data_IF_979755830461
#
_entry.id   IF_979755830461
#
_cell.length_a   1.000
_cell.length_b   1.000
_cell.length_c   1.000
_cell.angle_alpha   90.00
_cell.angle_beta   90.00
_cell.angle_gamma   90.00
#
_symmetry.space_group_name_H-M   'P 1'
#
loop_
_entity.id
_entity.type
_entity.pdbx_description
1 polymer ?
#
# COMPACT_ATOMS: atom_id res chain seq x y z
N UNK A 1 5.21 -20.66 2.59
CA UNK A 1 4.79 -20.17 3.34
C UNK A 1 3.39 -20.15 3.85
N UNK A 2 2.27 -20.39 3.31
CA UNK A 2 1.04 -20.41 3.69
C UNK A 2 1.01 -21.73 4.57
N UNK A 3 1.52 -22.74 3.93
CA UNK A 3 1.72 -24.08 4.73
C UNK A 3 2.18 -24.23 5.95
N UNK A 4 3.39 -22.62 5.81
CA UNK A 4 4.34 -22.58 7.07
C UNK A 4 3.43 -21.75 7.99
N UNK A 5 2.20 -21.47 7.96
CA UNK A 5 1.49 -20.76 9.08
C UNK A 5 1.76 -18.96 8.93
N UNK A 6 1.67 -19.02 7.77
CA UNK A 6 1.97 -17.09 7.07
C UNK A 6 0.94 -16.44 6.96
N UNK A 7 0.08 -15.82 7.73
CA UNK A 7 -1.15 -15.53 7.63
C UNK A 7 -1.03 -13.81 6.72
N UNK A 8 -0.43 -13.35 6.54
CA UNK A 8 -0.16 -12.59 5.60
C UNK A 8 0.98 -12.69 4.56
N UNK A 9 0.50 -11.57 3.29
CA UNK A 9 2.14 -12.12 2.16
C UNK A 9 2.15 -10.55 2.05
N UNK A 10 3.20 -9.79 2.03
CA UNK A 10 3.75 -8.55 1.58
C UNK A 10 3.97 -8.78 0.09
N UNK A 11 3.46 -7.90 -0.89
CA UNK A 11 3.94 -7.63 -2.22
C UNK A 11 4.86 -6.66 -1.95
N UNK A 12 6.31 -7.16 -2.38
CA UNK A 12 7.28 -6.16 -2.10
C UNK A 12 7.70 -5.81 -3.68
N UNK A 13 7.82 -4.50 -3.51
CA UNK A 13 7.68 -3.50 -5.12
C UNK A 13 7.13 -3.79 -6.09
N UNK A 14 5.96 -4.02 -5.44
CA UNK A 14 4.70 -4.06 -6.51
C UNK A 14 4.14 -3.35 -7.87
N UNK A 15 4.48 -2.13 -6.99
CA UNK A 15 3.76 -1.06 -8.66
C UNK A 15 5.16 -1.36 -9.23
N UNK A 16 6.18 -2.04 -9.33
CA UNK A 16 6.79 -2.25 -10.65
C UNK A 16 6.78 -3.52 -11.43
N UNK A 17 5.70 -4.20 -11.06
CA UNK A 17 4.91 -5.59 -11.50
C UNK A 17 5.01 -5.55 -12.95
N UNK A 18 4.17 -4.71 -13.36
CA UNK A 18 3.32 -4.43 -14.88
C UNK A 18 4.26 -3.45 -15.81
N UNK A 19 4.99 -3.92 -16.77
CA UNK A 19 6.27 -3.55 -18.09
C UNK A 19 5.14 -3.02 -19.01
N UNK A 20 5.17 -1.70 -19.54
CA UNK A 20 4.39 -1.20 -21.19
C UNK A 20 5.10 -0.34 -21.37
N UNK A 21 5.94 -0.72 -22.69
CA UNK A 21 6.57 0.37 -23.77
C UNK A 21 5.97 1.17 -23.84
N UNK A 22 6.41 3.06 -23.82
CA UNK A 22 6.23 4.15 -23.40
C UNK A 22 5.12 4.00 -22.04
N UNK A 23 5.71 3.52 -21.33
CA UNK A 23 5.05 4.46 -20.20
C UNK A 23 6.43 4.08 -18.84
N UNK A 24 5.46 4.87 -17.58
CA UNK A 24 6.69 4.96 -16.65
C UNK A 24 7.16 3.47 -15.81
N UNK A 25 6.43 2.52 -16.52
CA UNK A 25 6.63 0.57 -15.62
C UNK A 25 6.59 1.10 -14.20
N UNK A 26 5.45 2.17 -13.74
CA UNK A 26 5.55 2.54 -12.34
C UNK A 26 4.07 2.18 -12.03
N UNK A 27 3.39 1.45 -11.56
CA UNK A 27 1.76 1.82 -10.88
C UNK A 27 0.82 1.80 -12.88
N UNK A 28 1.40 0.54 -13.47
CA UNK A 28 0.63 0.78 -14.94
C UNK A 28 -0.54 0.45 -14.84
N UNK A 29 -1.63 1.68 -14.58
CA UNK A 29 -3.52 1.17 -15.08
C UNK A 29 -3.98 0.88 -16.04
N UNK A 30 -4.53 -0.22 -16.34
CA UNK A 30 -5.12 -1.08 -15.19
C UNK A 30 -4.57 -2.40 -15.15
N UNK A 31 -3.66 -2.28 -15.45
CA UNK A 31 -2.76 -3.48 -15.36
C UNK A 31 -2.50 -4.51 -14.32
N UNK A 32 -1.76 -3.36 -13.37
CA UNK A 32 -1.62 -3.38 -12.01
C UNK A 32 -2.57 -4.26 -11.56
N UNK A 33 -4.32 -3.26 -11.59
CA UNK A 33 -5.20 -3.62 -10.43
C UNK A 33 -5.64 -5.60 -11.04
N UNK A 34 -5.17 -5.86 -12.54
CA UNK A 34 -5.76 -7.26 -12.74
C UNK A 34 -4.75 -8.02 -12.04
N UNK A 35 -3.66 -8.03 -11.95
CA UNK A 35 -2.58 -8.61 -11.31
C UNK A 35 -3.06 -8.40 -9.97
N UNK A 36 -3.55 -7.71 -9.43
CA UNK A 36 -3.66 -7.51 -7.83
C UNK A 36 -5.05 -8.63 -7.58
N UNK A 37 -6.16 -8.52 -8.61
CA UNK A 37 -7.31 -9.63 -8.51
C UNK A 37 -6.63 -10.71 -8.83
N UNK A 38 -5.63 -11.32 -9.59
CA UNK A 38 -5.24 -12.63 -10.36
C UNK A 38 -4.32 -12.79 -8.95
N UNK A 39 -3.82 -11.97 -8.10
CA UNK A 39 -3.16 -12.90 -6.55
C UNK A 39 -3.90 -13.20 -5.64
N UNK A 40 -4.91 -12.33 -5.72
CA UNK A 40 -6.38 -12.11 -4.68
C UNK A 40 -7.13 -13.62 -4.61
N UNK A 41 -7.39 -13.81 -5.93
CA UNK A 41 -8.00 -15.18 -6.29
C UNK A 41 -7.30 -16.30 -5.76
N UNK A 42 -5.92 -16.40 -6.00
CA UNK A 42 -5.29 -17.31 -5.82
C UNK A 42 -5.11 -17.40 -4.11
N UNK A 43 -5.30 -16.41 -3.34
CA UNK A 43 -5.14 -16.18 -1.62
C UNK A 43 -6.32 -16.31 -1.20
N UNK A 44 -7.59 -16.18 -1.63
CA UNK A 44 -8.70 -16.01 -1.11
C UNK A 44 -8.96 -17.35 -0.51
N UNK A 45 -8.88 -17.97 -1.37
CA UNK A 45 -9.27 -20.20 -0.46
C UNK A 45 -8.60 -20.13 0.81
N UNK A 46 -7.20 -19.51 1.43
CA UNK A 46 -6.52 -20.25 2.12
C UNK A 46 -6.60 -18.91 3.39
N UNK A 47 -7.36 -17.86 3.39
CA UNK A 47 -8.28 -16.69 4.23
C UNK A 47 -6.72 -16.07 4.64
N UNK A 48 -5.93 -15.87 3.37
CA UNK A 48 -4.64 -14.67 3.76
C UNK A 48 -4.92 -13.69 3.28
N UNK A 49 -4.35 -12.74 4.00
CA UNK A 49 -4.97 -11.29 3.64
C UNK A 49 -3.17 -10.27 2.56
N UNK A 50 -3.76 -9.83 2.33
CA UNK A 50 -2.51 -9.77 1.38
C UNK A 50 -2.07 -7.65 1.87
N UNK A 51 -0.82 -7.81 1.41
CA UNK A 51 -0.35 -6.46 2.03
C UNK A 51 0.70 -5.64 0.81
N UNK A 52 0.09 -4.83 -0.82
CA UNK A 52 0.87 -4.22 -1.18
C UNK A 52 1.82 -3.23 -0.52
N UNK A 53 2.94 -3.29 -0.71
CA UNK A 53 3.95 -2.51 -0.63
C UNK A 53 4.50 -1.29 -1.92
N UNK A 54 4.08 0.02 -1.70
CA UNK A 54 4.04 0.99 -2.73
C UNK A 54 4.59 1.83 -2.18
N UNK A 55 5.44 2.52 -2.73
CA UNK A 55 6.30 3.99 -2.13
C UNK A 55 5.73 4.93 -3.13
N UNK A 56 5.19 5.51 -3.11
CA UNK A 56 4.51 6.40 -3.72
C UNK A 56 3.56 7.96 -3.15
N UNK A 57 3.53 8.70 -3.67
CA UNK A 57 2.28 10.10 -3.05
C UNK A 57 1.16 9.15 -2.76
N UNK A 58 0.64 9.78 -1.60
CA UNK A 58 -0.58 9.24 -0.55
C UNK A 58 -1.84 9.25 -1.27
N UNK A 59 -1.71 9.94 -2.62
CA UNK A 59 -3.00 9.37 -3.24
C UNK A 59 -3.12 8.26 -3.98
N UNK A 60 -2.30 7.35 -4.22
CA UNK A 60 -2.24 5.90 -4.35
C UNK A 60 -2.28 5.38 -3.48
N UNK A 61 -2.12 5.11 -2.08
CA UNK A 61 -1.98 4.68 -0.94
C UNK A 61 -3.83 4.79 -0.63
N UNK A 62 -4.11 5.93 -1.25
CA UNK A 62 -5.50 6.21 -0.96
C UNK A 62 -7.02 5.87 -1.79
N UNK A 63 -6.05 5.40 -3.42
CA UNK A 63 -6.68 4.14 -3.80
C UNK A 63 -6.78 2.96 -3.22
N UNK A 64 -5.91 2.58 -3.14
CA UNK A 64 -5.30 0.74 -3.01
C UNK A 64 -6.46 0.76 -1.51
N UNK A 65 -6.08 1.70 -0.39
CA UNK A 65 -7.16 1.45 0.24
C UNK A 65 -8.83 1.55 -0.02
N UNK A 66 -9.00 2.15 -1.09
CA UNK A 66 -10.47 2.16 -1.30
C UNK A 66 -11.36 1.30 -1.47
N UNK A 67 -10.30 -0.05 -2.94
CA UNK A 67 -10.01 -1.06 -3.35
C UNK A 67 -10.11 -2.35 -1.86
N UNK A 68 -10.13 -2.07 -1.34
CA UNK A 68 -10.15 -2.35 0.42
C UNK A 68 -9.07 -3.33 0.70
N UNK A 69 -7.93 -2.68 0.43
CA UNK A 69 -6.02 -3.39 0.46
C UNK A 69 -5.92 -3.06 1.84
N UNK A 70 -5.05 -3.57 2.35
CA UNK A 70 -4.21 -3.27 3.75
C UNK A 70 -2.80 -1.72 3.53
N UNK A 71 -2.44 -1.08 3.43
CA UNK A 71 -1.14 -0.16 2.62
C UNK A 71 -0.77 0.43 3.94
N UNK A 72 0.79 0.17 3.89
CA UNK A 72 2.18 1.10 4.60
C UNK A 72 1.43 2.83 4.76
N UNK A 73 1.37 2.94 6.12
CA UNK A 73 1.65 4.35 5.89
C UNK A 73 2.66 4.99 5.90
N UNK A 74 3.42 5.25 4.86
CA UNK A 74 5.08 5.75 4.64
C UNK A 74 5.00 7.46 5.21
N UNK A 75 4.04 8.01 5.36
CA UNK A 75 4.15 9.71 5.92
C UNK A 75 3.94 9.89 7.49
N UNK A 76 3.30 9.00 7.89
CA UNK A 76 3.41 9.06 9.22
C UNK A 76 4.49 8.66 10.32
N UNK A 77 5.91 7.72 9.76
CA UNK A 77 6.95 7.76 10.34
C UNK A 77 7.92 9.22 10.20
N UNK A 78 7.33 9.58 9.24
CA UNK A 78 8.07 11.30 9.25
C UNK A 78 7.17 12.33 9.81
N UNK A 79 5.67 12.60 9.70
CA UNK A 79 5.15 13.20 10.35
C UNK A 79 5.29 13.39 12.08
N UNK A 80 5.66 12.08 12.77
CA UNK A 80 5.99 11.96 14.16
C UNK A 80 7.30 12.33 14.14
N UNK A 81 8.51 12.09 13.83
CA UNK A 81 9.45 12.51 13.42
C UNK A 81 9.72 14.70 13.15
N UNK A 82 8.81 14.95 12.76
CA UNK A 82 9.21 16.22 12.64
C UNK A 82 8.12 16.74 13.71
N UNK A 83 7.21 16.23 14.14
CA UNK A 83 6.78 16.95 15.50
C UNK A 83 7.25 16.60 16.69
N UNK A 84 8.47 15.64 16.74
CA UNK A 84 9.30 15.17 17.95
C UNK A 84 10.18 16.74 17.64
N UNK A 85 10.60 16.50 16.82
CA UNK A 85 11.98 17.85 16.61
C UNK A 85 11.55 19.36 16.73
N UNK A 86 10.13 19.44 16.18
CA UNK A 86 9.88 20.82 16.13
C UNK A 86 8.66 21.30 17.09
N UNK A 87 8.30 20.17 18.23
CA UNK A 87 6.97 20.29 19.51
C UNK A 87 6.16 20.63 18.96
N UNK A 88 6.04 20.85 17.48
CA UNK A 88 4.32 21.19 16.66
C UNK A 88 3.77 19.96 16.66
N UNK A 89 2.13 19.35 16.85
CA UNK A 89 1.85 18.42 16.61
C UNK A 89 1.04 18.84 14.89
N UNK A 90 0.78 20.12 15.00
CA UNK A 90 -0.29 20.31 13.93
C UNK A 90 -0.32 19.25 12.29
N UNK A 91 1.24 19.17 11.93
CA UNK A 91 1.15 18.35 10.95
C UNK A 91 0.18 16.74 11.05
N UNK A 92 1.02 16.01 12.66
CA UNK A 92 0.77 14.76 13.07
C UNK A 92 -0.71 14.90 12.89
N UNK A 93 -1.72 15.69 13.63
CA UNK A 93 -3.31 16.23 13.40
C UNK A 93 -3.86 15.69 11.99
N UNK A 94 -3.37 16.73 11.47
CA UNK A 94 -3.56 16.70 10.33
C UNK A 94 -3.71 15.44 9.17
N UNK A 95 -2.70 14.61 9.25
CA UNK A 95 -2.14 13.45 8.89
C UNK A 95 -3.23 12.67 9.55
N UNK A 96 -3.29 12.77 10.72
CA UNK A 96 -4.59 11.46 11.32
C UNK A 96 -5.87 11.81 11.12
N UNK A 97 -6.33 12.47 10.70
CA UNK A 97 -7.42 12.79 10.29
C UNK A 97 -7.65 12.41 8.60
N UNK A 98 -7.02 12.56 8.05
CA UNK A 98 -6.72 12.32 6.63
C UNK A 98 -6.23 10.68 6.22
N UNK A 99 -5.47 10.17 7.00
CA UNK A 99 -5.07 8.43 6.93
C UNK A 99 -6.05 7.81 7.04
N UNK A 100 -6.04 6.87 5.79
CA UNK A 100 -6.64 5.61 5.75
C UNK A 100 -6.66 4.86 6.69
N UNK A 101 -7.32 3.67 7.06
CA UNK A 101 -7.82 2.58 8.44
C UNK A 101 -7.30 1.71 7.79
N UNK A 102 -7.85 1.39 6.48
CA UNK A 102 -7.72 0.33 5.54
C UNK A 102 -7.36 0.74 4.13
#
# INVERSE_FOLDING_TARGET
MIKQGASIIRLDAFAYACKKADTSCFFVEPDIWQLLDEVRDVLKPLDVELLPEIHENHSISHKISEHGYFIYDFALPLVVLYTLYSKNPQRLVEWLKKSPMK
#
